data_IF_433089098440
#
_entry.id   IF_433089098440
#
_cell.length_a   1.000
_cell.length_b   1.000
_cell.length_c   1.000
_cell.angle_alpha   90.00
_cell.angle_beta   90.00
_cell.angle_gamma   90.00
#
_symmetry.space_group_name_H-M   'P 1'
#
loop_
_entity.id
_entity.type
_entity.pdbx_description
1 polymer ?
#
# COMPACT_ATOMS: atom_id res chain seq x y z
N UNK A 1 16.90 17.50 11.50
CA UNK A 1 15.88 17.51 11.04
C UNK A 1 16.35 17.24 9.37
N UNK A 2 17.15 18.36 8.62
CA UNK A 2 17.74 18.24 7.39
C UNK A 2 18.52 16.45 7.58
N UNK A 3 18.45 16.14 6.16
CA UNK A 3 18.87 14.54 6.01
C UNK A 3 17.91 13.54 6.63
N UNK A 4 16.97 13.76 7.49
CA UNK A 4 16.12 12.54 7.65
C UNK A 4 15.53 11.94 7.31
N UNK A 5 15.07 10.49 7.51
CA UNK A 5 14.52 9.69 6.63
C UNK A 5 13.11 10.36 6.11
N UNK A 6 12.60 10.87 7.29
CA UNK A 6 10.92 11.59 7.80
C UNK A 6 11.29 12.81 5.95
N UNK A 7 12.16 13.91 6.71
CA UNK A 7 12.28 14.55 5.51
C UNK A 7 12.32 14.25 3.85
N UNK A 8 13.13 13.28 3.98
CA UNK A 8 13.88 12.61 2.86
C UNK A 8 12.21 11.99 2.11
N UNK A 9 11.34 11.43 2.86
CA UNK A 9 9.86 10.61 2.39
C UNK A 9 8.98 11.60 1.99
N UNK A 10 8.95 12.74 2.89
CA UNK A 10 8.01 14.15 2.74
C UNK A 10 8.72 14.82 1.16
N UNK A 11 9.56 14.99 1.33
CA UNK A 11 10.30 16.02 0.08
C UNK A 11 9.68 14.93 -1.37
N UNK A 12 9.29 13.66 -1.34
CA UNK A 12 8.58 13.10 -2.62
C UNK A 12 7.05 13.18 -2.91
N UNK A 13 6.51 14.01 -1.80
CA UNK A 13 4.82 14.33 -2.07
C UNK A 13 4.48 15.39 -2.79
N UNK A 14 3.63 14.91 -3.86
CA UNK A 14 3.41 16.36 -4.42
C UNK A 14 1.84 16.86 -3.73
N UNK A 15 1.56 17.95 -4.77
CA UNK A 15 0.51 18.87 -3.63
C UNK A 15 -0.55 18.43 -2.93
N UNK A 16 -1.25 17.50 -3.87
CA UNK A 16 -2.02 16.34 -3.63
C UNK A 16 -1.99 15.27 -2.68
N UNK A 17 -0.94 14.27 -2.11
CA UNK A 17 -0.52 13.52 -1.69
C UNK A 17 -0.52 14.13 -0.28
N UNK A 18 0.09 15.28 -0.43
CA UNK A 18 0.35 16.40 0.85
C UNK A 18 -1.23 16.53 1.70
N UNK A 19 -1.85 16.86 0.69
CA UNK A 19 -3.35 17.09 1.39
C UNK A 19 -3.91 15.85 1.87
N UNK A 20 -3.51 14.38 1.23
CA UNK A 20 -4.33 13.71 1.38
C UNK A 20 -3.50 13.03 2.60
N UNK A 21 -2.37 13.14 2.95
CA UNK A 21 -0.87 13.07 4.31
C UNK A 21 -1.46 13.82 5.37
N UNK A 22 -1.95 14.82 5.40
CA UNK A 22 -2.64 15.85 6.52
C UNK A 22 -3.78 14.79 6.73
N UNK A 23 -5.25 15.18 6.06
CA UNK A 23 -6.11 14.22 6.50
C UNK A 23 -5.73 12.55 6.96
N UNK A 24 -4.80 11.98 6.69
CA UNK A 24 -4.32 10.64 7.01
C UNK A 24 -3.92 10.74 8.45
N UNK A 25 -3.41 11.68 8.42
CA UNK A 25 -2.57 12.25 10.24
C UNK A 25 -3.57 13.12 10.75
N UNK A 26 -4.01 13.33 10.72
CA UNK A 26 -5.27 13.97 11.08
C UNK A 26 -7.17 12.91 11.84
N UNK A 27 -6.80 11.61 10.76
CA UNK A 27 -7.75 10.99 10.92
C UNK A 27 -7.58 10.35 12.53
N UNK A 28 -9.06 10.34 13.10
CA UNK A 28 -8.50 9.41 15.09
C UNK A 28 -7.97 7.46 14.45
N UNK A 29 -8.41 7.39 13.48
CA UNK A 29 -8.19 5.97 12.97
C UNK A 29 -6.70 5.35 12.89
N UNK A 30 -6.18 6.60 12.77
CA UNK A 30 -4.50 6.33 12.51
C UNK A 30 -3.37 6.91 13.44
N UNK A 31 -3.89 8.32 13.93
CA UNK A 31 -3.54 8.74 14.34
C UNK A 31 -4.06 9.71 16.04
N UNK A 32 -3.82 9.94 17.20
CA UNK A 32 -4.71 10.90 18.18
C UNK A 32 -3.75 11.75 18.71
N UNK A 33 -2.44 11.88 18.11
CA UNK A 33 -1.35 12.75 18.78
C UNK A 33 -2.02 14.50 18.26
N UNK A 34 -2.30 15.33 18.87
CA UNK A 34 -2.22 16.24 18.33
C UNK A 34 -1.03 17.08 17.94
N UNK A 35 0.05 16.59 18.58
CA UNK A 35 1.29 17.23 18.24
C UNK A 35 1.61 16.77 17.17
N UNK A 36 1.94 15.08 16.50
CA UNK A 36 1.84 14.94 15.12
C UNK A 36 1.00 15.56 14.24
N UNK A 37 -0.37 16.29 14.63
CA UNK A 37 -0.98 17.11 13.52
C UNK A 37 -0.23 18.41 13.04
N UNK A 38 0.04 18.76 14.30
CA UNK A 38 0.38 20.22 14.06
C UNK A 38 1.94 20.55 13.37
N UNK A 39 2.80 18.51 13.60
CA UNK A 39 4.14 18.81 12.93
C UNK A 39 3.96 18.50 11.59
N UNK A 40 2.81 17.93 11.24
CA UNK A 40 2.44 17.65 9.82
C UNK A 40 2.62 18.89 9.39
N UNK A 41 1.21 19.84 9.91
CA UNK A 41 1.36 20.86 9.53
C UNK A 41 1.88 22.37 9.28
N UNK A 42 2.87 22.27 10.62
CA UNK A 42 4.19 23.11 10.07
C UNK A 42 5.11 22.46 8.79
N UNK A 43 5.54 21.00 8.93
CA UNK A 43 6.43 20.41 7.45
C UNK A 43 5.53 20.69 6.52
N UNK A 44 4.40 20.71 6.07
CA UNK A 44 4.17 20.99 4.82
C UNK A 44 3.98 22.68 4.31
N UNK A 45 4.31 23.68 5.49
CA UNK A 45 4.66 25.02 5.18
C UNK A 45 5.98 25.05 4.59
N UNK A 46 6.71 24.17 4.45
CA UNK A 46 8.00 24.52 3.32
C UNK A 46 8.41 23.24 1.97
N UNK A 47 7.07 22.78 1.92
CA UNK A 47 6.95 21.63 1.18
C UNK A 47 7.23 22.66 -0.43
N UNK A 48 7.52 22.03 -1.57
CA UNK A 48 8.76 20.42 -1.38
C UNK A 48 9.94 20.23 -0.57
N UNK A 49 10.40 21.91 -0.02
CA UNK A 49 11.95 21.90 0.12
C UNK A 49 11.98 21.78 1.74
N UNK A 50 11.20 20.63 2.04
CA UNK A 50 11.58 20.18 3.53
C UNK A 50 13.11 20.30 4.24
N UNK A 51 13.69 19.70 3.30
CA UNK A 51 15.20 19.89 3.46
C UNK A 51 16.07 21.25 3.29
N UNK A 52 15.51 22.12 3.39
CA UNK A 52 16.20 23.39 3.52
C UNK A 52 17.14 23.34 4.62
N UNK A 53 17.62 24.10 5.17
CA UNK A 53 18.20 24.49 6.20
C UNK A 53 17.64 25.12 7.13
N UNK A 54 16.61 25.71 7.02
CA UNK A 54 15.63 26.65 7.36
C UNK A 54 15.00 25.61 8.44
N UNK A 55 14.68 24.55 7.88
CA UNK A 55 13.88 23.92 8.90
C UNK A 55 14.67 22.79 9.65
N UNK A 56 14.75 23.50 11.35
CA UNK A 56 15.68 22.84 11.96
C UNK A 56 14.44 22.27 13.05
N UNK A 57 14.75 21.46 13.82
CA UNK A 57 14.63 20.81 15.00
C UNK A 57 13.73 21.71 16.39
N UNK A 58 14.41 22.58 16.57
CA UNK A 58 14.02 23.14 17.27
C UNK A 58 12.95 24.42 17.20
N UNK A 59 12.87 24.88 15.92
CA UNK A 59 11.83 25.81 15.13
C UNK A 59 10.31 24.51 15.20
N UNK A 60 10.68 23.85 14.84
CA UNK A 60 9.64 22.39 14.91
C UNK A 60 9.05 22.28 16.04
N UNK A 61 9.98 22.17 16.88
CA UNK A 61 9.42 21.79 18.72
C UNK A 61 8.37 23.40 19.42
N UNK A 62 9.08 24.15 19.03
CA UNK A 62 8.61 25.54 18.96
C UNK A 62 6.74 25.66 18.76
N UNK A 63 6.62 25.09 17.34
CA UNK A 63 5.64 25.00 16.46
C UNK A 63 4.96 23.85 16.97
N UNK A 64 5.24 22.54 17.65
CA UNK A 64 4.50 21.62 17.92
C UNK A 64 3.72 21.63 19.56
N UNK A 65 4.72 22.19 20.05
CA UNK A 65 4.15 22.55 21.68
C UNK A 65 4.95 23.98 22.00
N UNK A 66 3.93 24.86 21.75
CA UNK A 66 4.64 26.84 22.13
C UNK A 66 4.57 26.29 23.89
N UNK A 67 5.57 27.07 23.84
CA UNK A 67 6.15 27.84 25.10
C UNK A 67 6.50 26.27 26.09
N UNK A 68 7.22 25.56 25.64
CA UNK A 68 7.64 24.04 26.54
C UNK A 68 9.14 24.11 26.03
N UNK A 69 10.23 24.58 26.66
CA UNK A 69 11.52 23.71 26.73
C UNK A 69 11.71 23.19 25.76
N UNK A 70 12.84 23.71 24.73
CA UNK A 70 13.24 22.16 23.70
C UNK A 70 13.43 20.92 24.31
N UNK A 71 13.23 19.95 23.91
CA UNK A 71 13.45 18.59 24.25
C UNK A 71 13.75 17.80 22.80
N UNK A 72 15.18 17.89 22.61
CA UNK A 72 15.83 16.58 21.77
C UNK A 72 15.17 15.67 21.76
N UNK A 73 14.93 14.74 22.93
CA UNK A 73 14.27 13.41 22.62
C UNK A 73 13.36 13.43 22.40
N UNK A 74 12.02 14.21 23.04
CA UNK A 74 10.85 14.55 22.62
C UNK A 74 10.21 14.81 20.99
N UNK A 75 11.36 15.39 20.61
CA UNK A 75 11.29 15.80 19.13
C UNK A 75 11.49 14.62 18.52
N UNK A 76 12.79 14.27 18.45
CA UNK A 76 13.16 12.61 17.91
C UNK A 76 12.26 11.57 17.85
N UNK A 77 10.94 11.72 18.97
CA UNK A 77 9.95 10.70 19.03
C UNK A 77 8.84 10.88 17.66
N UNK A 78 8.68 12.17 18.20
CA UNK A 78 7.56 12.85 16.75
C UNK A 78 8.13 12.65 15.75
N UNK A 79 9.46 12.97 15.49
CA UNK A 79 9.91 12.85 14.00
C UNK A 79 9.77 11.51 13.98
N UNK A 80 9.64 10.54 14.64
CA UNK A 80 9.92 8.86 14.47
C UNK A 80 8.17 8.67 14.08
N UNK A 81 7.42 8.90 15.26
CA UNK A 81 6.07 8.93 14.98
C UNK A 81 5.56 8.96 13.20
N UNK A 82 6.15 10.32 13.19
CA UNK A 82 5.54 10.81 11.70
C UNK A 82 5.95 10.06 10.68
N UNK A 83 7.51 9.49 10.77
CA UNK A 83 7.80 8.67 9.82
C UNK A 83 7.16 7.32 9.33
N UNK A 84 6.65 6.78 10.50
CA UNK A 84 5.97 5.84 10.21
C UNK A 84 4.48 5.76 9.77
N UNK A 85 3.73 6.94 10.41
CA UNK A 85 2.52 7.30 9.67
C UNK A 85 2.71 6.98 7.97
N UNK A 86 4.28 8.46 7.91
CA UNK A 86 4.51 8.42 6.52
C UNK A 86 4.34 7.33 5.83
N UNK A 87 5.08 5.82 6.13
CA UNK A 87 5.51 5.08 5.77
C UNK A 87 3.95 3.92 5.88
N UNK A 88 3.13 4.07 6.38
CA UNK A 88 2.00 3.65 6.62
C UNK A 88 1.01 4.29 5.07
N UNK A 89 1.17 6.12 5.48
CA UNK A 89 0.70 6.38 4.42
C UNK A 89 0.87 6.15 2.82
N UNK A 90 1.94 6.05 2.61
CA UNK A 90 1.93 5.32 1.09
C UNK A 90 1.97 3.79 1.00
N UNK A 91 2.12 2.83 2.04
CA UNK A 91 1.81 1.62 1.75
C UNK A 91 0.17 1.65 1.50
N UNK A 92 -1.09 2.37 2.02
CA UNK A 92 -2.40 2.06 1.96
C UNK A 92 -2.23 2.86 0.32
N UNK A 93 -1.92 4.07 0.17
CA UNK A 93 -2.13 4.81 -1.27
C UNK A 93 -1.73 3.50 -2.20
N UNK A 94 -0.67 3.13 -2.66
CA UNK A 94 -0.21 1.82 -3.28
C UNK A 94 -1.43 0.58 -3.04
N UNK A 95 -1.69 0.45 -2.10
CA UNK A 95 -3.10 -0.68 -1.97
C UNK A 95 -3.93 -0.38 -2.93
N UNK A 96 -4.37 0.99 -2.28
CA UNK A 96 -5.76 1.58 -3.02
C UNK A 96 -5.81 1.92 -4.37
N UNK A 97 -4.23 1.59 -5.06
CA UNK A 97 -4.52 1.84 -6.69
C UNK A 97 -4.61 0.04 -7.22
N UNK A 98 -4.07 -0.52 -6.70
CA UNK A 98 -4.25 -2.24 -6.85
C UNK A 98 -5.14 -2.57 -6.63
N UNK A 99 -6.09 -2.16 -6.90
CA UNK A 99 -7.75 -2.88 -7.07
C UNK A 99 -7.84 -4.50 -7.31
N UNK A 100 -6.76 -5.11 -8.17
CA UNK A 100 -6.78 -6.45 -8.63
C UNK A 100 -6.89 -7.57 -7.06
N UNK A 101 -5.79 -6.77 -5.94
CA UNK A 101 -5.36 -7.20 -4.87
C UNK A 101 -6.50 -7.24 -3.43
N UNK A 102 -7.41 -5.51 -3.40
CA UNK A 102 -8.39 -5.49 -3.14
C UNK A 102 -9.61 -6.56 -3.22
N UNK A 103 -9.78 -6.98 -4.32
CA UNK A 103 -10.46 -7.45 -5.01
C UNK A 103 -10.48 -9.04 -4.37
N UNK A 104 -9.22 -9.66 -3.84
CA UNK A 104 -8.81 -10.62 -3.77
C UNK A 104 -8.53 -10.71 -1.90
N UNK A 105 -8.57 -9.46 -1.54
CA UNK A 105 -8.83 -9.25 0.25
C UNK A 105 -9.78 -9.14 0.62
N UNK A 106 -10.65 -8.88 0.02
CA UNK A 106 -12.20 -8.41 0.40
C UNK A 106 -12.88 -9.96 0.13
N UNK A 107 -12.54 -10.66 -1.03
CA UNK A 107 -13.18 -12.07 -1.31
C UNK A 107 -12.95 -13.01 0.10
N UNK A 108 -11.67 -12.72 0.58
CA UNK A 108 -11.02 -13.95 1.41
C UNK A 108 -11.99 -13.43 2.85
N UNK A 109 -12.18 -12.08 3.03
CA UNK A 109 -12.53 -11.51 4.27
C UNK A 109 -14.52 -11.99 4.09
N UNK A 110 -14.74 -11.74 3.52
CA UNK A 110 -16.59 -12.17 2.84
C UNK A 110 -16.34 -13.78 3.18
N UNK A 111 -15.67 -14.45 2.72
CA UNK A 111 -15.67 -15.69 2.68
C UNK A 111 -15.66 -16.61 4.46
N UNK A 112 -14.13 -15.91 5.03
CA UNK A 112 -14.30 -16.01 6.33
C UNK A 112 -16.07 -15.90 7.03
N UNK A 113 -16.06 -14.37 6.69
CA UNK A 113 -17.56 -14.32 7.26
C UNK A 113 -18.96 -14.95 7.14
N UNK A 114 -18.82 -15.77 6.46
CA UNK A 114 -19.76 -16.91 5.53
C UNK A 114 -20.62 -15.74 4.86
N UNK A 115 -20.08 -14.52 4.39
CA UNK A 115 -21.13 -13.48 2.93
C UNK A 115 -21.19 -13.80 1.79
N UNK A 116 -21.64 -15.21 1.84
CA UNK A 116 -21.26 -15.90 0.62
C UNK A 116 -22.41 -15.13 -1.03
N UNK A 117 -23.67 -14.26 -0.28
CA UNK A 117 -24.51 -13.44 -0.97
C UNK A 117 -23.20 -11.91 -2.07
N UNK A 118 -22.38 -11.67 -0.99
CA UNK A 118 -21.46 -10.65 -1.05
C UNK A 118 -20.19 -11.21 -2.32
N UNK A 119 -19.53 -12.20 -1.46
CA UNK A 119 -18.38 -13.14 -2.03
C UNK A 119 -18.99 -13.35 -3.38
N UNK A 120 -20.00 -13.87 -4.06
CA UNK A 120 -20.57 -14.20 -5.17
C UNK A 120 -20.49 -12.96 -6.16
N UNK A 121 -21.23 -11.52 -5.55
CA UNK A 121 -21.30 -10.47 -6.38
C UNK A 121 -19.89 -9.78 -6.77
N UNK A 122 -19.10 -10.08 -5.96
CA UNK A 122 -17.95 -9.18 -5.50
C UNK A 122 -16.95 -10.21 -6.87
N UNK A 123 -17.37 -11.90 -6.68
CA UNK A 123 -16.45 -12.75 -7.75
C UNK A 123 -16.78 -12.17 -9.02
N UNK A 124 -17.55 -12.57 -9.28
CA UNK A 124 -18.42 -11.93 -10.78
C UNK A 124 -17.47 -10.98 -11.16
N UNK A 125 -17.94 -9.60 -10.71
CA UNK A 125 -16.87 -8.50 -10.63
C UNK A 125 -15.27 -8.39 -11.19
N UNK A 126 -14.56 -9.15 -9.96
CA UNK A 126 -13.25 -9.31 -9.99
C UNK A 126 -13.22 -10.19 -11.60
N UNK A 127 -13.85 -11.15 -11.75
CA UNK A 127 -13.56 -12.13 -13.03
C UNK A 127 -13.59 -11.27 -14.28
N UNK A 128 -15.08 -10.84 -14.45
CA UNK A 128 -14.80 -9.83 -15.87
C UNK A 128 -13.81 -8.82 -15.65
N UNK A 129 -13.32 -8.20 -15.06
CA UNK A 129 -12.55 -7.10 -14.90
C UNK A 129 -10.71 -8.22 -15.47
N UNK A 130 -10.71 -9.74 -14.60
CA UNK A 130 -9.56 -10.26 -15.69
C UNK A 130 -9.72 -11.02 -16.87
N UNK A 131 -10.94 -10.94 -17.37
CA UNK A 131 -11.49 -11.45 -18.75
C UNK A 131 -11.05 -10.11 -19.98
N UNK A 132 -11.31 -9.05 -19.05
CA UNK A 132 -11.06 -7.79 -19.96
C UNK A 132 -9.59 -7.22 -20.02
N UNK A 133 -8.92 -8.01 -19.33
CA UNK A 133 -7.49 -7.41 -19.11
C UNK A 133 -6.67 -8.14 -19.87
N UNK A 134 -5.49 -7.17 -20.41
CA UNK A 134 -4.44 -7.81 -21.63
C UNK A 134 -3.53 -8.40 -20.73
N UNK A 135 -3.02 -9.82 -21.58
CA UNK A 135 -2.58 -10.60 -21.26
C UNK A 135 -0.78 -10.20 -20.40
N UNK A 136 -0.97 -9.71 -19.92
CA UNK A 136 0.41 -8.79 -19.19
C UNK A 136 1.04 -9.81 -17.80
N UNK A 137 2.31 -9.78 -17.37
CA UNK A 137 2.38 -10.11 -16.20
C UNK A 137 1.57 -9.73 -14.81
N UNK A 138 1.22 -8.30 -15.10
CA UNK A 138 0.16 -8.12 -13.79
C UNK A 138 -1.33 -9.18 -14.23
N UNK A 139 -2.28 -8.48 -14.81
CA UNK A 139 -3.22 -9.60 -15.18
C UNK A 139 -3.56 -10.91 -14.91
N UNK A 140 -1.96 -11.58 -15.20
CA UNK A 140 -1.67 -12.86 -14.99
C UNK A 140 -1.67 -13.54 -13.73
N UNK A 141 -1.04 -12.56 -13.04
CA UNK A 141 -0.68 -12.67 -11.20
C UNK A 141 -2.35 -12.17 -10.57
N UNK A 142 -3.40 -11.40 -11.27
CA UNK A 142 -4.24 -11.13 -10.44
C UNK A 142 -5.09 -12.55 -10.82
N UNK A 143 -5.12 -12.82 -12.13
CA UNK A 143 -5.43 -14.24 -12.48
C UNK A 143 -5.36 -15.36 -11.71
N UNK A 144 -4.40 -15.19 -11.17
CA UNK A 144 -3.63 -16.34 -10.32
C UNK A 144 -4.08 -16.35 -9.06
N UNK A 145 -3.74 -15.16 -8.31
CA UNK A 145 -4.51 -14.92 -7.16
C UNK A 145 -5.98 -14.96 -7.10
N UNK A 146 -6.99 -14.55 -8.13
CA UNK A 146 -8.06 -14.85 -7.77
C UNK A 146 -8.89 -16.03 -7.71
N UNK A 147 -8.58 -17.14 -8.82
CA UNK A 147 -8.29 -18.29 -8.66
C UNK A 147 -7.90 -19.00 -7.22
N UNK A 148 -6.75 -18.99 -7.39
CA UNK A 148 -6.41 -19.25 -5.46
C UNK A 148 -7.54 -19.08 -4.95
N UNK A 149 -7.69 -17.49 -4.43
CA UNK A 149 -9.06 -16.86 -3.58
C UNK A 149 -10.47 -17.71 -3.60
N UNK A 150 -10.73 -18.26 -4.99
CA UNK A 150 -11.67 -19.32 -5.45
C UNK A 150 -11.54 -20.61 -4.48
N UNK A 151 -10.90 -20.95 -5.11
CA UNK A 151 -10.02 -22.16 -4.59
C UNK A 151 -10.45 -22.39 -2.76
N UNK A 152 -9.94 -21.31 -2.25
CA UNK A 152 -9.68 -21.44 -0.85
C UNK A 152 -11.14 -20.95 -0.06
N UNK A 153 -12.15 -20.16 -1.15
CA UNK A 153 -13.61 -20.47 -0.64
C UNK A 153 -14.22 -21.36 -0.16
N UNK A 154 -14.00 -22.44 -1.90
CA UNK A 154 -14.25 -23.23 -2.21
C UNK A 154 -13.84 -24.50 -0.82
N UNK A 155 -12.43 -24.73 -0.40
CA UNK A 155 -12.31 -25.97 0.49
C UNK A 155 -12.96 -25.26 1.81
N UNK A 156 -13.46 -23.90 2.39
CA UNK A 156 -14.34 -23.65 3.37
C UNK A 156 -15.38 -23.75 3.54
N UNK A 157 -15.99 -24.18 2.41
CA UNK A 157 -17.75 -24.70 1.94
C UNK A 157 -17.93 -25.95 2.07
N UNK A 158 -16.76 -26.65 2.06
CA UNK A 158 -16.69 -28.15 3.12
C UNK A 158 -17.28 -28.76 1.71
N UNK A 159 -17.48 -28.77 0.95
CA UNK A 159 -18.47 -29.47 -0.43
C UNK A 159 -17.56 -30.43 -0.88
N UNK A 160 -18.02 -31.62 -0.74
CA UNK A 160 -17.40 -32.57 -1.67
C UNK A 160 -17.61 -33.21 -2.75
N UNK A 161 -17.39 -32.35 -3.53
CA UNK A 161 -17.75 -32.26 -5.25
C UNK A 161 -16.11 -31.59 -6.04
N UNK A 162 -15.66 -32.28 -6.95
CA UNK A 162 -14.45 -31.64 -8.51
C UNK A 162 -14.57 -30.04 -8.03
N UNK A 163 -13.55 -29.69 -7.34
CA UNK A 163 -13.55 -28.36 -7.68
C UNK A 163 -12.48 -28.10 -8.93
N UNK A 164 -13.16 -27.11 -10.06
CA UNK A 164 -12.62 -26.56 -10.96
C UNK A 164 -11.56 -25.42 -10.56
N UNK A 165 -11.64 -24.96 -9.25
CA UNK A 165 -11.13 -23.67 -9.17
C UNK A 165 -9.24 -24.12 -8.60
N UNK A 166 -8.86 -25.19 -8.46
CA UNK A 166 -7.59 -25.60 -8.25
C UNK A 166 -6.87 -25.77 -9.65
N UNK A 167 -7.74 -26.32 -10.55
CA UNK A 167 -7.00 -26.61 -11.89
C UNK A 167 -7.13 -25.34 -12.35
N UNK A 168 -7.90 -24.20 -12.59
CA UNK A 168 -7.47 -22.76 -12.70
C UNK A 168 -6.56 -22.20 -12.19
N UNK A 169 -6.14 -22.33 -11.07
CA UNK A 169 -5.28 -21.79 -10.24
C UNK A 169 -4.00 -22.33 -10.42
N UNK A 170 -3.83 -23.74 -11.15
CA UNK A 170 -2.40 -24.36 -11.24
C UNK A 170 -2.43 -24.05 -13.06
N UNK A 171 -3.38 -23.75 -14.17
CA UNK A 171 -2.59 -23.18 -15.14
C UNK A 171 -2.74 -21.98 -15.15
N UNK A 172 -3.36 -20.99 -14.48
CA UNK A 172 -2.86 -19.26 -14.07
C UNK A 172 -1.64 -19.41 -13.39
N UNK A 173 -0.93 -20.26 -12.98
CA UNK A 173 0.21 -19.95 -12.44
C UNK A 173 1.24 -20.61 -12.95
N UNK A 174 1.22 -21.28 -13.87
CA UNK A 174 2.41 -22.15 -15.04
C UNK A 174 2.40 -20.64 -16.81
N UNK A 175 1.10 -20.06 -16.50
CA UNK A 175 1.16 -18.82 -17.64
C UNK A 175 1.61 -17.55 -16.92
N UNK A 176 1.53 -17.38 -15.84
CA UNK A 176 2.32 -16.35 -14.77
C UNK A 176 3.83 -16.85 -15.05
N UNK A 177 4.49 -18.46 -14.52
CA UNK A 177 5.82 -18.73 -14.23
C UNK A 177 6.82 -18.34 -15.76
N UNK A 178 5.52 -19.08 -16.69
CA UNK A 178 6.67 -18.94 -18.37
C UNK A 178 7.14 -17.79 -18.94
N UNK A 179 6.07 -16.57 -18.51
CA UNK A 179 6.19 -15.26 -19.22
C UNK A 179 7.14 -14.86 -18.07
N UNK A 180 7.40 -15.05 -16.90
CA UNK A 180 7.93 -14.13 -15.51
C UNK A 180 9.57 -15.01 -16.23
N UNK A 181 9.36 -16.14 -16.51
CA UNK A 181 11.07 -16.93 -16.90
C UNK A 181 11.21 -16.41 -18.21
N UNK A 182 10.89 -16.23 -18.75
CA UNK A 182 11.27 -15.75 -20.23
C UNK A 182 11.55 -14.42 -20.61
N UNK A 183 10.78 -13.63 -19.58
CA UNK A 183 11.58 -12.01 -18.90
C UNK A 183 12.85 -11.66 -18.85
N UNK A 184 13.00 -12.67 -17.26
CA UNK A 184 14.28 -12.68 -16.83
C UNK A 184 15.41 -13.37 -17.38
N UNK A 185 15.17 -14.45 -18.19
CA UNK A 185 16.13 -15.25 -19.92
C UNK A 185 16.35 -13.63 -20.70
N UNK A 186 15.44 -13.26 -21.11
CA UNK A 186 15.62 -12.22 -21.93
C UNK A 186 16.64 -11.19 -21.02
N UNK A 187 16.38 -10.37 -20.03
CA UNK A 187 17.34 -9.76 -18.96
C UNK A 187 18.57 -10.04 -18.97
N UNK A 188 18.77 -11.49 -18.43
CA UNK A 188 19.91 -12.03 -18.42
C UNK A 188 20.69 -12.17 -19.85
N UNK A 189 20.37 -12.55 -20.86
CA UNK A 189 20.70 -12.31 -22.36
C UNK A 189 21.51 -10.96 -22.44
N UNK A 190 20.71 -10.35 -22.14
CA UNK A 190 21.31 -8.69 -22.70
C UNK A 190 22.21 -8.23 -21.63
N UNK A 191 22.04 -8.87 -20.20
CA UNK A 191 23.67 -8.12 -19.12
C UNK A 191 24.52 -8.73 -19.35
N UNK A 192 24.34 -10.07 -20.36
CA UNK A 192 25.55 -10.72 -20.52
C UNK A 192 26.69 -10.18 -21.81
N UNK A 193 25.29 -9.52 -22.69
CA UNK A 193 26.29 -8.82 -23.98
C UNK A 193 26.43 -6.97 -23.29
N UNK A 194 26.64 -7.08 -22.50
CA UNK A 194 27.38 -6.12 -21.73
C UNK A 194 28.76 -5.84 -20.78
#
# INVERSE_FOLDING_TARGET
MKNSKLAQLLSTFDPGQWRQFEDFVASPFFNKSEELIRLTAYLKGFAPDITSSEVTAEQACKAVAPGKPYDARQMGYWMNYLHKLGEQFVSIRRYQLNTPRQYCDVLNEFSERKLDKHYLFLYRKAEGDVERALADTESLRFRYELAETASKHFIRQRVRSFDSGLQHAADALDQLYFLQKLKYSCEMLNRQAI
#
